data_IF_170297028538
#
_entry.id   IF_170297028538
#
_cell.length_a   1.000
_cell.length_b   1.000
_cell.length_c   1.000
_cell.angle_alpha   90.00
_cell.angle_beta   90.00
_cell.angle_gamma   90.00
#
_symmetry.space_group_name_H-M   'P 1'
#
loop_
_entity.id
_entity.type
_entity.pdbx_description
1 polymer ?
#
# COMPACT_ATOMS: atom_id res chain seq x y z
N UNK A 1 1.88 13.67 -3.77
CA UNK A 1 0.52 13.21 -3.00
C UNK A 1 0.67 12.17 -1.79
N UNK A 2 2.09 11.20 -2.06
CA UNK A 2 2.33 10.25 -1.51
C UNK A 2 2.65 10.59 0.16
N UNK A 3 3.60 12.02 -0.19
CA UNK A 3 3.72 12.74 1.28
C UNK A 3 2.71 13.08 1.79
N UNK A 4 1.44 13.74 1.38
CA UNK A 4 -0.17 14.05 1.89
C UNK A 4 -0.27 12.83 2.36
N UNK A 5 -0.26 11.47 1.85
CA UNK A 5 -0.75 10.22 2.48
C UNK A 5 -0.59 10.08 3.27
N UNK A 6 1.28 10.20 3.76
CA UNK A 6 1.94 9.64 5.06
C UNK A 6 1.51 11.03 6.09
N UNK A 7 1.88 11.86 5.97
CA UNK A 7 1.44 12.81 6.81
C UNK A 7 -0.04 12.95 7.35
N UNK A 8 -1.20 12.09 6.27
CA UNK A 8 -2.67 12.45 6.86
C UNK A 8 -2.57 11.22 7.65
N UNK A 9 -2.06 10.21 7.89
CA UNK A 9 -1.87 8.69 8.74
C UNK A 9 -1.07 9.42 9.67
N UNK A 10 0.26 10.53 9.57
CA UNK A 10 1.04 10.38 10.57
C UNK A 10 2.33 9.36 10.75
N UNK A 11 3.31 9.62 12.12
CA UNK A 11 4.25 8.74 11.86
C UNK A 11 3.67 7.07 12.20
N UNK A 12 2.81 6.84 13.48
CA UNK A 12 2.70 5.17 13.83
C UNK A 12 1.63 4.54 13.18
N UNK A 13 0.97 5.80 12.49
CA UNK A 13 -0.53 5.08 12.02
C UNK A 13 0.29 4.51 10.24
N UNK A 14 0.67 5.41 10.00
CA UNK A 14 1.72 4.85 8.82
C UNK A 14 2.30 3.74 8.36
N UNK A 15 3.23 3.09 9.89
CA UNK A 15 3.51 1.91 9.29
C UNK A 15 2.14 0.36 9.09
N UNK A 16 0.61 0.77 8.93
CA UNK A 16 -0.11 0.26 8.58
C UNK A 16 0.18 0.21 6.92
N UNK A 17 0.95 0.79 6.55
CA UNK A 17 1.43 0.74 4.48
C UNK A 17 2.25 -0.13 4.22
N UNK A 18 3.36 -0.49 5.05
CA UNK A 18 4.80 -1.06 4.74
C UNK A 18 4.55 -2.43 5.69
N UNK A 19 5.72 -3.46 5.16
CA UNK A 19 5.65 -4.86 5.88
C UNK A 19 5.92 -4.48 7.53
N UNK A 20 4.73 -4.36 7.52
CA UNK A 20 5.02 -4.50 9.60
C UNK A 20 4.07 -5.66 10.30
N UNK A 21 4.71 -6.78 10.43
CA UNK A 21 3.86 -7.78 10.80
C UNK A 21 4.68 -8.67 12.10
N UNK A 22 4.37 -8.76 12.93
CA UNK A 22 4.49 -10.01 14.28
C UNK A 22 5.08 -11.25 13.85
N UNK A 23 5.62 -11.62 14.29
CA UNK A 23 6.22 -12.45 14.35
C UNK A 23 4.85 -13.90 14.48
N UNK A 24 5.26 -14.78 13.78
CA UNK A 24 3.88 -16.28 13.29
C UNK A 24 2.78 -15.07 12.61
N UNK A 25 3.33 -14.22 11.86
CA UNK A 25 2.23 -14.25 10.75
C UNK A 25 1.70 -14.67 9.68
N UNK A 26 3.36 -15.33 9.53
CA UNK A 26 3.38 -16.41 8.43
C UNK A 26 4.04 -17.52 8.78
N UNK A 27 3.86 -19.13 8.43
CA UNK A 27 4.78 -20.24 9.00
C UNK A 27 5.86 -19.79 8.81
N UNK A 28 7.09 -20.09 9.85
CA UNK A 28 8.56 -19.92 9.58
C UNK A 28 8.93 -18.85 9.85
N UNK A 29 7.64 -17.33 10.03
CA UNK A 29 8.22 -16.63 10.30
C UNK A 29 9.04 -16.26 11.72
N UNK A 30 9.92 -16.58 12.34
CA UNK A 30 10.06 -16.36 13.65
C UNK A 30 10.21 -14.83 14.23
N UNK A 31 10.09 -13.86 13.74
CA UNK A 31 10.98 -12.24 14.19
C UNK A 31 9.89 -11.54 13.76
N UNK A 32 9.65 -10.49 14.40
CA UNK A 32 8.93 -9.46 14.11
C UNK A 32 9.17 -9.09 12.67
N UNK A 33 8.23 -8.88 11.73
CA UNK A 33 8.73 -7.39 10.71
C UNK A 33 8.70 -6.35 10.40
N UNK A 34 10.05 -5.58 10.53
CA UNK A 34 9.65 -3.85 10.65
C UNK A 34 10.26 -3.01 9.66
N UNK A 35 9.76 -3.04 8.25
CA UNK A 35 10.50 -2.66 7.05
C UNK A 35 9.96 -1.35 6.77
N UNK A 36 9.98 -0.35 6.76
CA UNK A 36 9.76 0.93 6.62
C UNK A 36 9.90 1.45 4.87
N UNK A 37 10.98 0.51 4.01
CA UNK A 37 10.89 -0.09 2.73
C UNK A 37 9.70 -0.02 1.67
N UNK A 38 9.26 -1.69 1.86
CA UNK A 38 8.70 -2.41 1.32
C UNK A 38 7.14 -2.09 1.74
N UNK A 39 6.20 -1.49 0.85
CA UNK A 39 4.16 -1.90 0.74
C UNK A 39 4.51 -3.00 1.30
N UNK A 40 2.76 -3.09 2.03
CA UNK A 40 1.93 -4.20 2.41
C UNK A 40 0.97 -3.85 0.73
N UNK A 41 0.07 -4.87 0.99
CA UNK A 41 -0.81 -4.46 -0.06
C UNK A 41 -1.54 -3.64 -0.07
N UNK A 42 -2.08 -3.47 1.17
CA UNK A 42 -3.03 -2.37 1.31
C UNK A 42 -1.98 -0.37 1.29
N UNK A 43 -1.06 -0.96 1.91
CA UNK A 43 0.21 0.58 0.77
C UNK A 43 0.25 0.76 -0.21
N UNK A 44 0.88 -0.21 -0.74
CA UNK A 44 0.81 -0.45 -2.12
C UNK A 44 -0.18 -0.30 -3.10
N UNK A 45 -1.68 -0.18 -2.50
CA UNK A 45 -2.93 0.02 -3.21
C UNK A 45 -3.41 1.45 -2.91
N UNK A 46 -2.90 1.94 -1.38
CA UNK A 46 -2.87 3.83 -1.55
C UNK A 46 -2.28 4.40 -2.25
N UNK A 47 -0.78 3.45 -2.34
CA UNK A 47 0.39 4.40 -3.75
C UNK A 47 -0.18 4.55 -5.30
N UNK A 48 -0.43 3.08 -5.22
CA UNK A 48 -1.50 3.08 -6.79
C UNK A 48 -2.94 3.81 -7.51
N UNK A 49 -3.54 4.33 -5.90
CA UNK A 49 -4.56 5.05 -6.72
C UNK A 49 -3.85 6.62 -6.31
N UNK A 50 -2.98 6.93 -5.33
CA UNK A 50 -1.74 8.17 -5.75
C UNK A 50 -1.55 8.71 -7.09
N UNK A 51 -1.03 7.79 -7.54
CA UNK A 51 -0.43 7.42 -9.06
C UNK A 51 -1.76 7.85 -9.50
N UNK A 52 -2.66 6.63 -9.99
CA UNK A 52 -3.75 7.16 -10.91
C UNK A 52 -4.35 8.66 -10.63
N UNK A 53 -4.25 9.20 -9.62
CA UNK A 53 -5.18 10.61 -9.38
C UNK A 53 -4.44 11.57 -10.15
N UNK A 54 -2.76 11.29 -9.81
CA UNK A 54 -1.59 12.38 -10.79
C UNK A 54 -1.73 12.21 -11.77
N UNK A 55 -2.26 11.47 -12.51
CA UNK A 55 -2.50 11.07 -13.78
C UNK A 55 -3.93 11.63 -13.82
N UNK A 56 -4.58 11.54 -13.26
CA UNK A 56 -5.75 12.54 -13.87
C UNK A 56 -5.43 13.98 -13.69
N UNK A 57 -4.68 14.56 -12.88
CA UNK A 57 -4.56 15.78 -12.58
C UNK A 57 -3.30 16.06 -13.71
N UNK A 58 -2.63 15.46 -14.23
CA UNK A 58 -1.77 16.06 -15.36
C UNK A 58 -2.49 15.54 -16.82
N UNK A 59 -3.62 15.24 -16.79
CA UNK A 59 -4.50 15.40 -17.82
C UNK A 59 -4.31 14.05 -19.16
N UNK A 60 -3.45 13.33 -19.21
CA UNK A 60 -2.98 12.39 -19.58
C UNK A 60 -3.59 11.55 -20.60
N UNK A 61 -3.42 11.28 -21.36
CA UNK A 61 -4.43 10.60 -22.38
C UNK A 61 -4.29 8.57 -22.07
N UNK A 62 -3.89 8.30 -20.87
CA UNK A 62 -3.55 6.74 -20.49
C UNK A 62 -5.08 7.12 -19.28
N UNK A 63 -5.15 8.01 -18.48
CA UNK A 63 -6.59 8.00 -18.20
C UNK A 63 -7.98 7.44 -18.87
N UNK A 64 -8.02 7.56 -20.05
CA UNK A 64 -9.12 7.23 -20.68
C UNK A 64 -9.10 5.72 -20.98
N UNK A 65 -8.20 4.76 -20.71
CA UNK A 65 -8.34 3.40 -20.17
C UNK A 65 -8.58 2.85 -18.95
N UNK A 66 -8.72 3.77 -17.91
CA UNK A 66 -8.99 3.50 -16.68
C UNK A 66 -9.96 3.00 -16.71
N UNK A 67 -10.30 1.30 -15.86
CA UNK A 67 -11.85 0.97 -15.80
C UNK A 67 -12.79 1.77 -14.98
N UNK A 68 -13.84 1.63 -15.14
CA UNK A 68 -14.74 2.62 -14.81
C UNK A 68 -15.54 2.64 -13.22
N UNK A 69 -15.02 1.31 -12.89
CA UNK A 69 -15.36 1.55 -11.27
C UNK A 69 -14.23 2.07 -10.56
N UNK A 70 -12.89 2.79 -11.10
CA UNK A 70 -11.48 3.24 -10.42
C UNK A 70 -12.09 4.72 -9.73
N UNK A 71 -12.74 5.41 -9.27
CA UNK A 71 -13.06 6.25 -8.17
C UNK A 71 -11.58 7.32 -8.15
N UNK A 72 -12.29 9.02 -7.76
CA UNK A 72 -11.31 10.05 -7.57
C UNK A 72 -10.28 9.44 -6.29
N UNK A 73 -9.33 9.84 -5.77
CA UNK A 73 -8.54 9.82 -4.52
C UNK A 73 -8.37 10.71 -3.84
N UNK A 74 -8.47 10.72 -2.60
CA UNK A 74 -7.85 12.29 -1.54
C UNK A 74 -7.00 11.82 -0.75
N UNK A 75 -5.37 11.74 -0.67
CA UNK A 75 -4.58 11.20 -0.17
C UNK A 75 -4.88 12.08 1.38
N UNK A 76 -5.22 13.27 1.54
CA UNK A 76 -5.71 13.69 2.80
C UNK A 76 -6.82 12.80 3.10
N UNK A 77 -7.45 12.00 2.73
CA UNK A 77 -8.29 11.04 3.27
C UNK A 77 -8.45 9.82 3.26
N UNK A 78 -6.80 9.02 3.36
CA UNK A 78 -7.18 7.86 3.01
C UNK A 78 -7.67 6.76 3.36
N UNK A 79 -8.41 5.59 2.90
CA UNK A 79 -8.80 4.47 3.05
C UNK A 79 -8.60 3.97 3.88
N UNK A 80 -10.09 3.29 4.86
CA UNK A 80 -9.84 2.48 6.22
C UNK A 80 -9.06 0.95 5.79
N UNK A 81 -7.76 0.88 6.73
CA UNK A 81 -7.22 -0.16 7.05
C UNK A 81 -8.17 -1.47 7.11
N UNK A 82 -8.51 -1.28 8.05
CA UNK A 82 -9.90 -1.98 8.04
C UNK A 82 -10.81 -2.66 7.31
N UNK A 83 -10.96 -1.89 6.58
CA UNK A 83 -12.22 -1.94 5.09
C UNK A 83 -11.60 -2.68 4.24
N UNK A 84 -10.33 -2.79 4.19
CA UNK A 84 -9.09 -3.62 3.27
C UNK A 84 -9.33 -4.68 2.99
N UNK A 85 -9.80 -5.60 1.67
CA UNK A 85 -9.90 -6.68 2.08
C UNK A 85 -8.76 -7.34 0.59
N UNK A 86 -7.73 -8.26 1.66
CA UNK A 86 -6.91 -8.49 0.64
C UNK A 86 -6.87 -10.30 0.70
N UNK A 87 -6.93 -10.97 -0.61
CA UNK A 87 -6.83 -12.42 -0.38
C UNK A 87 -5.11 -12.79 -1.03
N UNK A 88 -5.32 -13.12 0.30
CA UNK A 88 -3.53 -13.84 0.42
C UNK A 88 -2.94 -14.95 -0.84
N UNK A 89 -2.28 -14.96 -1.29
CA UNK A 89 -1.42 -15.75 -2.33
C UNK A 89 -1.25 -17.18 -1.46
N UNK A 90 -1.30 -18.44 -1.86
CA UNK A 90 -1.34 -19.26 -1.76
C UNK A 90 0.24 -19.90 -1.89
N UNK A 91 1.17 -19.43 -2.25
CA UNK A 91 2.63 -18.95 -2.18
C UNK A 91 3.30 -17.90 -0.86
N UNK A 92 3.91 -18.35 -0.32
CA UNK A 92 4.52 -17.51 0.66
C UNK A 92 5.93 -18.08 0.63
N UNK A 93 6.76 -17.02 0.53
CA UNK A 93 8.39 -17.02 0.54
C UNK A 93 8.61 -16.12 1.77
N UNK A 94 9.50 -16.36 2.55
CA UNK A 94 9.92 -15.78 3.50
C UNK A 94 11.49 -15.08 3.35
N UNK A 95 12.08 -15.52 2.90
CA UNK A 95 13.18 -15.11 2.34
C UNK A 95 12.93 -13.85 1.90
N UNK A 96 13.86 -12.50 2.47
CA UNK A 96 13.96 -11.38 1.57
C UNK A 96 14.75 -11.46 0.18
N UNK A 97 14.00 -10.75 -1.02
CA UNK A 97 14.50 -10.70 -2.05
C UNK A 97 15.66 -10.46 -2.09
N UNK A 98 16.45 -10.61 -2.87
CA UNK A 98 18.35 -10.13 -3.19
C UNK A 98 18.42 -8.94 -3.52
N UNK A 99 18.99 -7.74 -2.86
CA UNK A 99 19.36 -6.56 -3.90
C UNK A 99 19.48 -5.58 -2.65
N UNK A 100 19.69 -5.45 -0.90
CA UNK A 100 19.55 -4.86 -0.28
C UNK A 100 20.93 -3.60 -0.07
#
# INVERSE_FOLDING_TARGET
MTRTLYEAFGEEASKCLFVHYPAGTWPGQTKDLADNTHFNPFGAYQVAKCVVEGLRQANVDLVQYLRDDVTTYHPAHPDDPIQFIWSPSEYIEIEKPDGN
#
